data_IF_777638440535
#
_entry.id   IF_777638440535
#
_cell.length_a   1.000
_cell.length_b   1.000
_cell.length_c   1.000
_cell.angle_alpha   90.00
_cell.angle_beta   90.00
_cell.angle_gamma   90.00
#
_symmetry.space_group_name_H-M   'P 1'
#
loop_
_entity.id
_entity.type
_entity.pdbx_description
1 polymer ?
#
# COMPACT_ATOMS: atom_id res chain seq x y z
N UNK A 1 -3.91 -5.03 -24.27
CA UNK A 1 -4.48 -6.93 -24.06
C UNK A 1 -5.06 -7.09 -22.75
N UNK A 2 -4.44 -5.61 -21.86
CA UNK A 2 -6.13 -5.46 -20.60
C UNK A 2 -7.22 -4.82 -20.94
N UNK A 3 -7.08 -3.76 -21.87
CA UNK A 3 -8.16 -3.48 -22.71
C UNK A 3 -9.53 -4.22 -23.20
N UNK A 4 -8.45 -5.07 -23.83
CA UNK A 4 -9.32 -6.74 -24.69
C UNK A 4 -10.07 -7.08 -23.09
N UNK A 5 -9.10 -7.61 -22.55
CA UNK A 5 -9.98 -8.36 -21.40
C UNK A 5 -10.72 -8.19 -20.71
N UNK A 6 -10.52 -6.83 -20.49
CA UNK A 6 -11.46 -5.91 -19.56
C UNK A 6 -12.93 -5.71 -20.13
N UNK A 7 -12.94 -5.37 -22.08
CA UNK A 7 -14.13 -5.42 -22.98
C UNK A 7 -14.71 -6.96 -22.57
N UNK A 8 -13.87 -7.74 -22.85
CA UNK A 8 -14.63 -9.35 -22.80
C UNK A 8 -15.16 -9.72 -20.95
N UNK A 9 -14.48 -9.25 -20.19
CA UNK A 9 -15.12 -9.72 -18.84
C UNK A 9 -16.73 -8.91 -18.58
N UNK A 10 -16.44 -7.64 -19.18
CA UNK A 10 -17.54 -6.78 -18.80
C UNK A 10 -18.71 -7.25 -19.98
N UNK A 11 -18.29 -7.58 -20.59
CA UNK A 11 -19.91 -7.76 -22.13
C UNK A 11 -20.20 -9.25 -21.99
N UNK A 12 -19.22 -10.17 -21.50
CA UNK A 12 -19.54 -12.21 -22.06
C UNK A 12 -19.72 -12.22 -20.46
N UNK A 13 -19.79 -11.21 -18.88
CA UNK A 13 -19.61 -12.17 -17.99
C UNK A 13 -18.23 -11.98 -17.13
N UNK A 14 -18.38 -12.19 -15.90
CA UNK A 14 -17.47 -12.38 -15.35
C UNK A 14 -16.90 -13.63 -15.10
N UNK A 15 -15.90 -14.16 -15.36
CA UNK A 15 -15.01 -15.33 -15.52
C UNK A 15 -15.11 -16.00 -13.75
N UNK A 16 -15.06 -17.03 -14.03
CA UNK A 16 -15.44 -17.96 -12.11
C UNK A 16 -13.39 -18.15 -11.95
N UNK A 17 -12.82 -18.07 -12.86
CA UNK A 17 -11.35 -17.95 -12.73
C UNK A 17 -10.57 -17.29 -12.87
N UNK A 18 -11.41 -15.74 -12.32
CA UNK A 18 -10.83 -14.32 -12.68
C UNK A 18 -9.39 -14.33 -11.62
N UNK A 19 -9.08 -15.64 -10.94
CA UNK A 19 -7.39 -15.62 -10.24
C UNK A 19 -6.61 -15.67 -11.11
N UNK A 20 -6.87 -16.46 -12.22
CA UNK A 20 -6.50 -17.02 -13.53
C UNK A 20 -5.53 -15.73 -14.47
N UNK A 21 -6.14 -14.24 -14.27
CA UNK A 21 -6.27 -13.63 -14.95
C UNK A 21 -5.15 -12.27 -14.80
N UNK A 22 -4.38 -11.75 -15.43
CA UNK A 22 -3.78 -10.18 -15.06
C UNK A 22 -4.20 -9.83 -14.06
N UNK A 23 -3.61 -9.76 -12.38
CA UNK A 23 -4.32 -8.99 -11.68
C UNK A 23 -4.15 -7.38 -11.88
N UNK A 24 -3.35 -6.90 -12.48
CA UNK A 24 -4.05 -5.23 -13.28
C UNK A 24 -5.02 -5.74 -13.35
N UNK A 25 -6.12 -6.75 -14.11
CA UNK A 25 -7.25 -6.24 -14.57
C UNK A 25 -8.17 -6.01 -13.22
N UNK A 26 -7.80 -6.50 -12.20
CA UNK A 26 -8.94 -6.00 -11.32
C UNK A 26 -8.74 -4.69 -10.66
N UNK A 27 -8.00 -3.71 -10.99
CA UNK A 27 -7.88 -2.50 -10.89
C UNK A 27 -9.16 -1.88 -11.59
N UNK A 28 -9.82 -2.17 -12.41
CA UNK A 28 -10.96 -1.53 -13.27
C UNK A 28 -12.18 -2.64 -13.26
N UNK A 29 -11.87 -3.50 -11.57
CA UNK A 29 -13.28 -4.16 -11.61
C UNK A 29 -14.18 -3.57 -10.12
N UNK A 30 -14.90 -3.67 -9.64
CA UNK A 30 -15.26 -3.74 -8.28
C UNK A 30 -15.22 -4.94 -7.32
N UNK A 31 -15.09 -4.90 -6.13
CA UNK A 31 -15.34 -6.00 -5.18
C UNK A 31 -16.90 -7.05 -5.29
N UNK A 32 -17.54 -6.43 -5.94
CA UNK A 32 -19.07 -7.01 -5.85
C UNK A 32 -18.74 -7.99 -7.15
N UNK A 33 -18.09 -7.55 -8.36
CA UNK A 33 -18.20 -8.49 -9.65
C UNK A 33 -17.09 -9.14 -9.20
N UNK A 34 -16.22 -9.67 -7.99
CA UNK A 34 -15.80 -10.89 -7.97
C UNK A 34 -16.21 -11.65 -7.27
N UNK A 35 -17.77 -11.23 -6.32
CA UNK A 35 -18.33 -12.33 -5.33
C UNK A 35 -18.63 -13.26 -5.85
N UNK A 36 -18.65 -13.87 -7.04
CA UNK A 36 -19.00 -15.11 -7.53
C UNK A 36 -17.90 -16.02 -7.68
N UNK A 37 -16.69 -15.43 -7.23
CA UNK A 37 -15.37 -15.97 -7.51
C UNK A 37 -14.35 -16.21 -6.19
N UNK A 38 -14.55 -15.13 -5.21
CA UNK A 38 -14.58 -15.48 -3.85
C UNK A 38 -14.61 -14.48 -3.03
N UNK A 39 -13.76 -14.17 -2.09
CA UNK A 39 -14.23 -12.85 -0.85
C UNK A 39 -13.59 -11.82 -1.53
N UNK A 40 -14.11 -10.45 -0.38
CA UNK A 40 -13.56 -9.03 -0.64
C UNK A 40 -12.10 -9.23 -0.30
N UNK A 41 -12.07 -10.40 0.83
CA UNK A 41 -10.18 -10.42 1.34
C UNK A 41 -9.25 -11.24 0.17
N UNK A 42 -9.60 -12.04 -0.94
CA UNK A 42 -9.35 -12.74 -1.49
C UNK A 42 -9.02 -11.71 -2.53
N UNK A 43 -10.29 -11.03 -2.90
CA UNK A 43 -9.91 -9.77 -4.03
C UNK A 43 -9.12 -8.87 -3.89
N UNK A 44 -8.92 -7.66 -2.41
CA UNK A 44 -8.03 -7.10 -2.41
C UNK A 44 -6.60 -7.53 -1.85
N UNK A 45 -6.51 -8.72 -1.59
CA UNK A 45 -5.22 -9.05 -1.77
C UNK A 45 -4.44 -9.34 -2.90
N UNK A 46 -4.96 -9.72 -4.21
CA UNK A 46 -4.87 -10.22 -5.53
C UNK A 46 -4.81 -8.23 -5.85
N UNK A 47 -5.51 -7.50 -5.56
CA UNK A 47 -5.71 -6.11 -6.37
C UNK A 47 -4.06 -5.55 -5.56
N UNK A 48 -3.97 -5.30 -4.10
CA UNK A 48 -2.44 -5.44 -3.35
C UNK A 48 -1.16 -5.91 -3.73
N UNK A 49 -1.36 -7.05 -4.83
CA UNK A 49 -0.42 -7.66 -5.42
C UNK A 49 -0.09 -6.88 -7.14
N UNK A 50 -1.08 -6.64 -7.36
CA UNK A 50 -1.35 -6.18 -8.70
C UNK A 50 0.08 -4.25 -9.07
N UNK A 51 0.52 -4.45 -10.29
CA UNK A 51 1.23 -3.29 -10.50
C UNK A 51 0.02 -1.69 -10.64
N UNK A 52 -0.32 -1.30 -9.08
CA UNK A 52 -0.74 -0.27 -8.88
C UNK A 52 -0.76 1.16 -10.21
N UNK A 53 0.52 1.14 -10.13
CA UNK A 53 0.92 2.34 -11.43
C UNK A 53 0.80 2.53 -12.75
N UNK A 54 0.25 1.40 -12.94
CA UNK A 54 -0.57 1.12 -14.64
C UNK A 54 -1.98 2.59 -13.82
N UNK A 55 -2.49 2.56 -12.80
CA UNK A 55 -3.11 4.17 -12.94
C UNK A 55 -2.41 4.94 -11.99
N UNK A 56 -2.92 6.33 -12.93
CA UNK A 56 -1.94 7.34 -12.78
C UNK A 56 -2.75 7.76 -11.21
N UNK A 57 -0.97 8.32 -9.58
CA UNK A 57 -1.86 8.44 -8.91
C UNK A 57 -2.97 9.35 -8.23
N UNK A 58 -3.45 10.23 -8.96
CA UNK A 58 -4.33 11.22 -9.26
C UNK A 58 -5.43 10.28 -9.73
N UNK A 59 -5.64 9.13 -10.81
CA UNK A 59 -6.44 8.44 -11.49
C UNK A 59 -7.78 7.93 -9.71
N UNK A 60 -9.15 8.55 -9.92
CA UNK A 60 -10.13 8.12 -8.72
C UNK A 60 -10.10 7.00 -8.68
N UNK A 61 -10.03 6.26 -9.21
CA UNK A 61 -10.19 4.74 -9.42
C UNK A 61 -9.19 4.16 -8.09
N UNK A 62 -7.61 4.34 -7.79
CA UNK A 62 -6.76 4.09 -7.10
C UNK A 62 -7.23 4.32 -5.35
N UNK A 63 -7.99 5.59 -4.97
CA UNK A 63 -8.55 5.87 -3.87
C UNK A 63 -9.67 5.43 -3.58
N UNK A 64 -10.38 4.86 -4.61
CA UNK A 64 -11.95 4.44 -4.49
C UNK A 64 -11.82 2.91 -4.13
N UNK A 65 -10.25 2.08 -4.60
CA UNK A 65 -9.99 0.85 -4.18
C UNK A 65 -9.32 0.65 -2.71
N UNK A 66 -8.62 1.68 -2.61
CA UNK A 66 -8.20 1.73 -1.27
C UNK A 66 -9.68 1.76 -0.35
N UNK A 67 -10.21 2.83 -0.28
CA UNK A 67 -11.67 3.12 0.54
C UNK A 67 -12.41 1.64 0.53
N UNK A 68 -12.56 1.43 -0.75
CA UNK A 68 -13.25 -0.67 -0.70
C UNK A 68 -12.75 -1.75 0.08
N UNK A 69 -11.60 -1.30 -0.03
CA UNK A 69 -10.27 -1.92 0.84
C UNK A 69 -10.47 -1.93 2.21
N UNK A 70 -10.25 -1.18 2.75
CA UNK A 70 -10.47 -0.72 4.42
C UNK A 70 -11.90 -1.04 4.76
N UNK A 71 -12.66 -0.58 4.22
CA UNK A 71 -14.25 -1.14 4.53
C UNK A 71 -14.13 -2.23 4.34
N UNK A 72 -13.47 -3.17 3.36
CA UNK A 72 -13.85 -5.09 3.58
C UNK A 72 -13.19 -5.32 4.56
N UNK A 73 -11.60 -4.53 4.90
CA UNK A 73 -10.83 -5.41 6.06
C UNK A 73 -11.53 -4.65 7.71
N UNK A 74 -12.73 -4.15 7.59
CA UNK A 74 -13.20 -3.59 8.59
C UNK A 74 -12.02 -2.68 9.63
N UNK A 75 -11.22 -1.60 9.18
CA UNK A 75 -10.12 -0.92 9.53
C UNK A 75 -10.91 -0.07 10.63
N UNK A 76 -10.44 -0.55 11.84
CA UNK A 76 -10.76 0.47 13.29
C UNK A 76 -9.95 2.18 12.91
N UNK A 77 -11.10 3.00 12.69
CA UNK A 77 -10.57 4.54 12.29
C UNK A 77 -9.30 4.40 11.63
N UNK A 78 -7.76 4.76 12.03
CA UNK A 78 -6.91 4.76 10.92
C UNK A 78 -5.61 3.89 11.48
N UNK A 79 -5.55 2.68 12.09
CA UNK A 79 -4.83 2.28 12.46
C UNK A 79 -4.57 0.73 11.87
N UNK A 80 -3.69 0.65 10.67
CA UNK A 80 -3.36 -0.72 10.43
C UNK A 80 -2.19 -1.83 10.74
N UNK A 81 -3.08 -2.71 11.01
CA UNK A 81 -2.10 -3.85 11.50
C UNK A 81 -1.70 -4.50 10.45
N UNK A 82 -0.48 -5.40 10.71
CA UNK A 82 0.38 -5.96 9.53
C UNK A 82 -0.41 -6.77 8.90
N UNK A 83 -1.70 -7.74 9.16
CA UNK A 83 -2.24 -8.83 8.85
C UNK A 83 -3.34 -8.02 7.28
N UNK A 84 -3.34 -6.20 7.69
CA UNK A 84 -4.48 -5.91 6.94
C UNK A 84 -3.51 -5.03 6.09
N UNK A 85 -2.14 -4.81 6.17
CA UNK A 85 -1.18 -4.26 5.62
C UNK A 85 -0.94 -5.50 4.22
N UNK A 86 -0.34 -6.34 4.80
CA UNK A 86 -0.70 -7.64 3.72
C UNK A 86 -1.48 -7.78 3.01
N UNK A 87 -2.44 -7.71 3.00
CA UNK A 87 -3.71 -7.69 2.17
C UNK A 87 -3.53 -5.98 1.47
N UNK A 88 -3.66 -5.34 1.55
CA UNK A 88 -3.51 -4.02 1.01
C UNK A 88 -2.45 -3.64 -0.16
N UNK A 89 -1.02 -4.63 0.55
CA UNK A 89 -0.03 -4.65 -0.48
C UNK A 89 0.52 -2.77 -1.09
N UNK A 90 0.33 -3.19 -2.53
CA UNK A 90 0.40 -1.74 -3.00
C UNK A 90 -0.46 -0.56 -2.63
N UNK A 91 -1.50 -0.77 -2.25
CA UNK A 91 -2.20 0.61 -1.68
C UNK A 91 -1.99 1.01 -0.59
N UNK A 92 -1.07 0.24 -0.06
CA UNK A 92 -0.25 0.84 1.16
C UNK A 92 0.27 2.70 0.95
N UNK A 93 1.02 2.81 -0.66
CA UNK A 93 1.48 3.85 -0.75
C UNK A 93 0.17 5.14 -1.41
N UNK A 94 -0.78 4.52 -1.14
CA UNK A 94 -2.05 5.61 -0.91
C UNK A 94 -2.62 6.41 -0.17
N UNK A 95 -2.26 5.39 1.21
CA UNK A 95 -2.74 5.50 2.42
C UNK A 95 -2.39 6.71 2.99
N UNK A 96 -2.94 8.15 3.49
CA UNK A 96 -3.33 9.27 3.77
C UNK A 96 -2.49 9.30 5.05
N UNK A 97 -1.99 10.39 5.39
CA UNK A 97 -0.67 10.94 6.31
C UNK A 97 -0.99 10.20 7.65
N UNK A 98 -2.26 10.05 8.07
CA UNK A 98 -2.77 10.13 9.14
C UNK A 98 -2.98 8.44 9.77
N UNK A 99 -3.13 7.77 8.55
CA UNK A 99 -3.10 6.37 8.66
C UNK A 99 -0.96 5.68 8.72
N UNK A 100 -0.44 6.37 8.29
CA UNK A 100 0.94 6.71 8.29
C UNK A 100 1.71 6.53 9.99
N UNK A 101 0.89 7.82 10.59
CA UNK A 101 1.53 8.16 11.60
C UNK A 101 0.45 7.38 12.57
N UNK A 102 -0.89 7.21 13.07
CA UNK A 102 -1.77 6.27 13.48
C UNK A 102 -0.96 4.94 13.42
N UNK A 103 -0.17 4.30 12.41
CA UNK A 103 0.10 2.69 12.08
C UNK A 103 1.49 2.46 12.67
N UNK A 104 2.22 3.90 12.89
CA UNK A 104 3.26 4.28 13.31
C UNK A 104 4.28 3.28 12.45
N UNK A 105 5.21 2.00 13.33
CA UNK A 105 6.22 1.73 12.43
C UNK A 105 5.93 0.32 11.59
N UNK A 106 4.60 -0.10 12.11
CA UNK A 106 4.40 -0.98 10.96
C UNK A 106 4.68 -1.05 9.69
N UNK A 107 4.03 0.02 8.89
CA UNK A 107 3.59 0.20 7.66
C UNK A 107 4.80 0.39 7.21
N UNK A 108 6.37 0.99 7.94
CA UNK A 108 7.78 0.99 7.03
C UNK A 108 7.79 0.43 6.47
N UNK A 109 7.83 -1.00 6.53
CA UNK A 109 8.39 -1.81 5.47
C UNK A 109 7.75 -2.08 3.75
N UNK A 110 6.36 -1.76 3.97
CA UNK A 110 5.32 -1.83 3.42
C UNK A 110 5.71 -0.44 2.05
N UNK A 111 5.86 0.41 2.81
CA UNK A 111 5.96 2.24 2.74
C UNK A 111 7.24 2.05 1.94
N UNK A 112 8.07 1.32 2.66
CA UNK A 112 9.68 1.30 1.64
C UNK A 112 9.83 0.77 0.68
N UNK A 113 9.07 -0.11 -0.05
CA UNK A 113 8.56 -0.81 -1.75
C UNK A 113 8.28 0.63 -2.37
N UNK A 114 7.48 1.25 -2.13
CA UNK A 114 6.81 2.40 -3.13
C UNK A 114 7.58 3.42 -3.23
N UNK A 115 7.01 3.84 -4.73
CA UNK A 115 7.76 4.52 -5.77
C UNK A 115 7.70 6.00 -5.70
N UNK A 116 7.40 6.56 -4.85
CA UNK A 116 6.83 8.26 -4.17
C UNK A 116 5.93 8.49 -3.28
N UNK A 117 6.06 9.34 -2.86
CA UNK A 117 4.98 10.32 -1.83
C UNK A 117 4.91 11.42 -2.16
N UNK A 118 3.48 12.05 -1.54
CA UNK A 118 2.76 13.20 -1.55
C UNK A 118 3.52 13.64 -0.10
N UNK A 119 3.57 15.13 0.00
CA UNK A 119 3.99 15.61 0.67
C UNK A 119 3.46 15.57 2.32
N UNK A 120 2.47 15.37 2.50
CA UNK A 120 2.09 14.87 3.93
C UNK A 120 2.29 13.35 4.35
N UNK A 121 2.56 12.57 3.63
CA UNK A 121 2.92 11.28 3.73
C UNK A 121 4.26 11.13 3.92
N UNK A 122 5.18 12.16 3.19
CA UNK A 122 6.75 12.20 3.54
C UNK A 122 6.66 12.65 5.20
N UNK A 123 6.33 13.63 5.33
CA UNK A 123 5.63 14.23 6.90
C UNK A 123 5.48 13.29 7.62
N UNK A 124 4.44 12.25 7.60
CA UNK A 124 4.46 11.73 8.66
C UNK A 124 5.38 10.50 8.58
N UNK A 125 5.81 9.97 7.58
CA UNK A 125 7.04 9.04 7.46
C UNK A 125 7.69 9.10 8.27
N UNK A 126 8.26 10.57 8.56
CA UNK A 126 9.09 11.68 9.10
C UNK A 126 9.18 11.49 10.37
N UNK A 127 7.79 12.19 10.92
CA UNK A 127 7.69 11.87 12.36
C UNK A 127 7.35 10.24 12.84
N UNK A 128 6.80 9.23 11.95
CA UNK A 128 7.05 7.98 12.78
C UNK A 128 8.49 7.37 12.70
N UNK A 129 9.41 8.29 12.12
CA UNK A 129 11.03 7.34 12.39
C UNK A 129 11.53 7.62 13.43
N UNK A 130 11.33 9.03 13.55
CA UNK A 130 11.78 10.36 14.05
C UNK A 130 11.09 10.15 16.03
N UNK A 131 10.33 9.22 15.67
CA UNK A 131 9.70 9.03 17.16
C UNK A 131 10.78 8.13 17.52
N UNK A 132 11.06 7.46 17.00
CA UNK A 132 11.97 6.18 17.56
C UNK A 132 11.33 4.89 17.96
N UNK A 133 9.87 5.36 18.23
CA UNK A 133 9.02 4.18 18.60
C UNK A 133 8.64 2.90 17.85
N UNK A 134 9.83 2.44 16.74
CA UNK A 134 9.01 1.31 15.97
C UNK A 134 10.14 0.01 16.16
N UNK A 135 10.16 -0.54 15.54
CA UNK A 135 11.01 -2.29 15.98
C UNK A 135 12.44 -2.14 14.96
N UNK A 136 12.41 -0.76 14.89
CA UNK A 136 14.18 -0.63 13.95
C UNK A 136 14.97 0.42 15.01
N UNK A 137 13.86 1.31 15.98
CA UNK A 137 14.59 2.29 16.97
C UNK A 137 14.79 3.40 16.49
N UNK A 138 15.53 4.13 17.13
CA UNK A 138 15.62 5.45 17.10
C UNK A 138 17.02 5.58 16.12
N UNK A 139 16.85 6.79 15.08
CA UNK A 139 17.71 6.72 13.31
C UNK A 139 19.18 6.28 14.18
N UNK A 140 19.81 7.19 15.33
CA UNK A 140 21.05 6.47 16.14
C UNK A 140 21.15 5.55 16.79
N UNK A 141 20.51 4.28 16.32
CA UNK A 141 20.39 3.15 16.59
C UNK A 141 20.94 2.34 15.17
N UNK A 142 20.40 2.85 14.12
CA UNK A 142 20.27 2.19 12.60
C UNK A 142 21.29 1.56 12.15
N UNK A 143 21.49 0.54 11.92
CA UNK A 143 22.50 -0.48 11.04
C UNK A 143 22.83 -0.37 9.59
N UNK A 144 23.47 -0.99 8.95
CA UNK A 144 23.66 -1.30 7.34
C UNK A 144 22.30 -1.97 6.97
N UNK A 145 21.74 -3.07 8.08
CA UNK A 145 20.93 -4.60 7.88
C UNK A 145 19.42 -3.27 7.63
N UNK A 146 19.25 -2.24 8.97
CA UNK A 146 18.51 -1.61 9.21
C UNK A 146 17.79 -0.10 7.75
N UNK A 147 19.51 0.05 7.41
CA UNK A 147 19.10 0.94 6.12
C UNK A 147 18.90 0.19 5.10
N UNK A 148 19.40 -1.04 4.71
CA UNK A 148 18.90 -1.75 3.51
C UNK A 148 17.37 -2.27 3.54
N UNK A 149 17.01 -2.12 4.87
CA UNK A 149 15.11 -3.01 4.79
C UNK A 149 14.43 -1.75 4.51
N UNK A 150 15.11 -0.47 4.98
CA UNK A 150 14.58 1.31 4.74
C UNK A 150 14.36 1.65 3.36
N UNK A 151 15.57 0.73 2.53
CA UNK A 151 16.14 1.77 1.17
C UNK A 151 14.97 2.52 0.24
N UNK A 152 14.36 2.48 0.05
CA UNK A 152 13.04 2.95 -0.68
C UNK A 152 12.66 4.42 0.64
N UNK A 153 12.72 4.43 1.35
CA UNK A 153 12.49 5.67 2.53
C UNK A 153 13.59 6.96 2.13
N UNK A 154 14.89 6.25 2.08
CA UNK A 154 16.29 6.82 2.36
C UNK A 154 16.15 8.47 1.64
N UNK A 155 15.21 8.76 0.25
CA UNK A 155 14.97 10.18 -0.36
C UNK A 155 14.48 10.84 0.52
N UNK A 156 13.13 10.54 1.57
CA UNK A 156 12.15 10.85 2.31
C UNK A 156 13.20 11.57 3.38
N UNK A 157 13.96 10.94 3.78
CA UNK A 157 14.77 11.11 5.10
C UNK A 157 15.44 12.45 5.25
N UNK A 158 14.58 13.78 6.29
CA UNK A 158 14.98 14.56 6.23
C UNK A 158 16.41 14.59 6.78
N UNK A 159 16.85 16.01 6.52
CA UNK A 159 18.43 16.27 7.34
C UNK A 159 18.36 15.86 8.60
N UNK A 160 17.75 15.81 9.65
CA UNK A 160 17.54 15.86 10.99
C UNK A 160 17.81 14.52 11.59
N UNK A 161 17.37 13.77 10.33
CA UNK A 161 17.52 12.00 11.07
C UNK A 161 18.72 11.98 10.20
N UNK A 162 18.72 11.98 9.10
CA UNK A 162 20.37 11.67 8.46
C UNK A 162 21.53 11.80 9.60
N UNK A 163 21.52 13.05 9.98
CA UNK A 163 22.55 13.34 10.99
C UNK A 163 22.61 12.36 11.91
N UNK A 164 21.63 12.03 12.38
CA UNK A 164 21.76 10.93 13.82
C UNK A 164 22.22 9.17 13.60
N UNK A 165 22.17 9.22 12.07
CA UNK A 165 22.31 7.56 11.23
C UNK A 165 24.18 7.80 11.97
N UNK A 166 24.61 6.36 12.27
CA UNK A 166 26.25 6.21 12.81
C UNK A 166 26.50 6.22 11.30
N UNK A 167 27.97 6.50 11.19
CA UNK A 167 29.05 6.97 9.79
C UNK A 167 29.85 5.51 10.08
#
# INVERSE_FOLDING_TARGET
QLSCLLKMVTLQGMPKDLDSYPKELLLFLSPSDYAGTGSCRQFFSSVGEANVDVLPREDPRRQQLLLEALECLEVPGTEINEENAEVLGRLVCDLPGEYIRSSGGRLLKDLSQCGSFLPEQEEAIRDVLSSGNTTFGPPAAWSAFTLSQLSGLIPVLGHSILQQIPK
#
